data_IF_378508026726
#
_entry.id   IF_378508026726
#
_cell.length_a   1.000
_cell.length_b   1.000
_cell.length_c   1.000
_cell.angle_alpha   90.00
_cell.angle_beta   90.00
_cell.angle_gamma   90.00
#
_symmetry.space_group_name_H-M   'P 1'
#
loop_
_entity.id
_entity.type
_entity.pdbx_description
1 polymer ?
#
# COMPACT_ATOMS: atom_id res chain seq x y z
N UNK A 1 9.94 -9.47 -20.79
CA UNK A 1 9.35 -9.64 -19.73
C UNK A 1 8.86 -8.70 -18.78
N UNK A 2 8.11 -8.45 -18.69
CA UNK A 2 7.74 -6.83 -17.89
C UNK A 2 8.04 -7.06 -16.68
N UNK A 3 8.95 -5.88 -16.19
CA UNK A 3 9.42 -5.52 -14.77
C UNK A 3 8.44 -5.23 -13.81
N UNK A 4 8.27 -6.24 -12.77
CA UNK A 4 7.39 -5.69 -11.38
C UNK A 4 7.71 -4.68 -10.59
N UNK A 5 7.60 -3.94 -9.71
CA UNK A 5 7.73 -2.71 -8.46
C UNK A 5 6.48 -3.21 -7.90
N UNK A 6 7.30 -3.40 -6.71
CA UNK A 6 6.32 -3.14 -5.31
C UNK A 6 6.07 -1.76 -4.83
N UNK A 7 5.17 -1.02 -5.16
CA UNK A 7 4.61 0.22 -3.97
C UNK A 7 4.38 0.13 -2.76
N UNK A 8 4.49 0.77 -1.79
CA UNK A 8 3.91 0.81 -0.97
C UNK A 8 3.23 2.20 -0.55
N UNK A 9 2.32 2.83 -0.67
CA UNK A 9 1.71 4.33 -0.29
C UNK A 9 1.75 4.23 1.88
N UNK A 10 2.56 4.76 2.54
CA UNK A 10 2.79 5.00 4.06
C UNK A 10 2.35 6.26 4.19
N UNK A 11 1.73 6.97 5.23
CA UNK A 11 1.81 8.40 5.69
C UNK A 11 0.29 8.54 6.65
N UNK A 12 0.38 9.83 7.06
CA UNK A 12 -0.35 9.85 8.51
C UNK A 12 -1.88 9.25 7.96
N UNK A 13 -3.09 9.41 8.47
CA UNK A 13 -4.74 8.89 8.70
C UNK A 13 -4.96 10.64 7.91
N UNK A 14 -5.52 10.73 6.78
CA UNK A 14 -6.34 12.06 5.98
C UNK A 14 -5.16 12.97 4.90
N UNK A 15 -3.86 12.10 5.09
CA UNK A 15 -3.06 12.78 4.40
C UNK A 15 -3.02 13.00 2.93
N UNK A 16 -4.17 12.10 2.01
CA UNK A 16 -4.47 12.33 0.48
C UNK A 16 -3.71 10.87 0.26
N UNK A 17 -3.50 9.62 0.78
CA UNK A 17 -3.37 8.29 0.54
C UNK A 17 -3.87 7.57 -1.03
N UNK A 18 -5.37 7.88 -0.22
CA UNK A 18 -6.50 6.98 -1.15
C UNK A 18 -6.23 7.66 -2.48
N UNK A 19 -6.28 9.16 -2.23
CA UNK A 19 -6.30 9.64 -3.52
C UNK A 19 -5.12 9.81 -4.30
N UNK A 20 -4.04 9.21 -4.00
CA UNK A 20 -3.10 9.30 -5.16
C UNK A 20 -2.93 7.75 -5.57
N UNK A 21 -3.80 7.12 -4.41
CA UNK A 21 -3.74 5.45 -4.64
C UNK A 21 -4.46 5.46 -5.80
N UNK A 22 -5.89 6.09 -5.91
CA UNK A 22 -6.85 6.16 -6.75
C UNK A 22 -6.53 6.91 -8.21
N UNK A 23 -5.76 7.91 -8.06
CA UNK A 23 -5.16 8.47 -9.57
C UNK A 23 -4.08 7.62 -10.27
N UNK A 24 -2.92 6.69 -9.08
CA UNK A 24 -2.50 5.73 -10.02
C UNK A 24 -3.04 4.15 -10.55
N UNK A 25 -4.23 3.63 -9.69
CA UNK A 25 -4.57 2.24 -9.95
C UNK A 25 -5.77 2.72 -11.20
N UNK A 26 -6.57 3.60 -11.00
CA UNK A 26 -7.71 3.90 -11.47
C UNK A 26 -8.98 2.30 -11.45
N UNK A 27 -9.62 2.02 -12.48
CA UNK A 27 -10.42 1.18 -11.79
C UNK A 27 -9.94 -0.36 -11.60
N UNK A 28 -8.46 -0.52 -12.26
CA UNK A 28 -7.51 -1.71 -11.98
C UNK A 28 -7.14 -1.85 -10.24
N UNK A 29 -7.95 -1.85 -9.55
CA UNK A 29 -7.62 -2.20 -7.78
C UNK A 29 -8.69 -3.08 -7.64
N UNK A 30 -8.60 -3.91 -5.98
CA UNK A 30 -9.29 -4.70 -5.39
C UNK A 30 -9.16 -3.89 -3.94
N UNK A 31 -10.39 -4.28 -3.52
CA UNK A 31 -10.22 -4.04 -2.04
C UNK A 31 -10.83 -5.44 -1.37
N UNK A 32 -9.93 -6.00 -0.38
CA UNK A 32 -10.17 -7.20 0.60
C UNK A 32 -10.28 -6.54 2.07
N UNK A 33 -9.48 -7.71 3.25
CA UNK A 33 -8.89 -7.41 3.89
C UNK A 33 -7.48 -7.95 4.34
N UNK A 34 -7.25 -7.24 5.25
CA UNK A 34 -5.58 -8.17 5.80
C UNK A 34 -5.83 -9.42 6.63
N UNK A 35 -4.78 -10.23 6.27
CA UNK A 35 -4.79 -11.69 6.60
C UNK A 35 -5.46 -11.50 8.79
N UNK A 36 -6.36 -11.94 8.90
CA UNK A 36 -6.58 -12.55 10.19
C UNK A 36 -7.42 -11.01 10.86
N UNK A 37 -7.75 -10.22 10.52
CA UNK A 37 -8.17 -8.74 10.87
C UNK A 37 -9.34 -8.19 9.66
N UNK A 38 -10.29 -7.27 10.38
CA UNK A 38 -11.57 -6.72 9.59
C UNK A 38 -10.67 -5.61 9.32
N UNK A 39 -9.17 -5.14 9.38
CA UNK A 39 -8.74 -3.97 8.32
C UNK A 39 -8.82 -3.91 7.06
N UNK A 40 -9.28 -2.76 5.71
CA UNK A 40 -9.39 -2.79 4.64
C UNK A 40 -7.96 -2.89 4.23
N UNK A 41 -7.90 -3.65 3.09
CA UNK A 41 -6.22 -3.53 2.00
C UNK A 41 -6.99 -3.25 0.81
N UNK A 42 -6.19 -2.52 0.07
CA UNK A 42 -6.26 -1.98 -1.31
C UNK A 42 -5.17 -2.41 -1.83
N UNK A 43 -5.28 -2.82 -3.07
CA UNK A 43 -4.13 -3.20 -4.09
C UNK A 43 -4.14 -2.98 -5.51
N UNK A 44 -3.37 -2.16 -6.35
CA UNK A 44 -4.05 -2.11 -7.83
C UNK A 44 -2.70 -2.07 -8.27
N UNK A 45 -3.22 -2.30 -9.98
CA UNK A 45 -1.81 -2.05 -10.83
C UNK A 45 -1.67 -0.83 -11.28
N UNK A 46 -1.16 -0.63 -12.14
CA UNK A 46 -0.71 1.08 -13.17
C UNK A 46 0.59 -0.11 -13.46
N UNK A 47 0.60 0.39 -15.38
CA UNK A 47 1.54 0.13 -16.49
C UNK A 47 1.80 1.22 -16.51
N UNK A 48 3.77 1.35 -16.79
CA UNK A 48 4.04 2.40 -17.31
C UNK A 48 5.52 2.00 -17.76
N UNK A 49 5.46 2.34 -19.31
CA UNK A 49 6.41 1.95 -20.58
C UNK A 49 6.48 -0.27 -20.10
N UNK A 50 8.16 -0.62 -19.51
CA UNK A 50 7.81 -2.35 -19.56
C UNK A 50 7.77 -2.60 -18.42
N UNK A 51 7.43 -1.52 -17.25
CA UNK A 51 6.90 -1.15 -15.73
C UNK A 51 5.61 -1.98 -15.29
N UNK A 52 5.34 -2.82 -14.49
CA UNK A 52 3.85 -2.99 -13.76
C UNK A 52 4.55 -2.64 -12.44
N UNK A 53 3.35 -1.81 -11.80
CA UNK A 53 3.72 -1.20 -10.50
C UNK A 53 2.43 -2.04 -9.98
N UNK A 54 2.76 -2.35 -9.01
CA UNK A 54 1.49 -3.08 -7.59
C UNK A 54 1.78 -1.89 -6.57
N UNK A 55 0.74 -1.23 -6.49
CA UNK A 55 0.59 -0.71 -5.43
C UNK A 55 -0.44 -0.76 -4.41
N UNK A 56 0.27 -0.76 -3.16
CA UNK A 56 -0.63 -0.88 -1.73
C UNK A 56 -0.36 0.04 -1.12
N UNK A 57 -1.97 0.53 -0.48
CA UNK A 57 -2.36 1.56 0.36
C UNK A 57 -2.00 0.88 1.53
N UNK A 58 -1.34 1.44 2.49
CA UNK A 58 -0.80 1.20 3.95
C UNK A 58 -1.96 1.99 5.04
N UNK A 59 -2.48 1.16 5.72
CA UNK A 59 -3.32 2.01 7.03
C UNK A 59 -2.67 3.13 7.31
N UNK A 60 -3.14 4.34 7.44
CA UNK A 60 -2.84 5.85 8.03
C UNK A 60 -2.02 5.31 9.10
N UNK A 61 -0.80 5.38 9.52
CA UNK A 61 -0.31 5.74 10.90
C UNK A 61 0.63 6.80 10.90
N UNK A 62 0.62 7.57 12.64
CA UNK A 62 1.47 8.44 12.67
C UNK A 62 2.81 7.72 13.42
N UNK A 63 3.29 6.68 13.35
CA UNK A 63 4.33 5.76 13.83
C UNK A 63 4.02 4.27 13.41
N UNK A 64 5.29 3.71 13.42
CA UNK A 64 5.63 2.27 13.16
C UNK A 64 6.10 2.06 14.42
N UNK A 65 5.28 2.07 15.57
CA UNK A 65 5.29 2.01 17.26
C UNK A 65 4.34 0.24 17.54
N UNK A 66 3.92 0.48 16.82
CA UNK A 66 3.40 -1.28 16.40
C UNK A 66 1.82 -0.79 17.92
N UNK A 67 1.40 -0.18 18.19
CA UNK A 67 0.85 0.53 19.78
C UNK A 67 -0.96 -0.31 18.96
N UNK A 68 -1.10 -0.13 17.26
CA UNK A 68 -2.53 -0.60 17.15
C UNK A 68 -2.12 -1.46 15.72
N UNK A 69 -3.24 -1.91 15.33
CA UNK A 69 -3.33 -3.09 14.57
C UNK A 69 -2.65 -2.50 13.16
N UNK A 70 -3.45 -1.02 12.78
CA UNK A 70 -2.86 -0.13 11.72
C UNK A 70 -1.49 -0.03 11.75
N UNK A 71 -0.90 -0.10 13.07
CA UNK A 71 0.63 0.25 12.61
C UNK A 71 0.86 -1.21 12.62
N UNK A 72 0.94 -2.07 13.47
CA UNK A 72 1.27 -3.38 13.03
C UNK A 72 1.47 -4.20 11.69
N UNK A 73 0.39 -3.77 10.93
CA UNK A 73 0.36 -4.01 9.48
C UNK A 73 1.33 -2.95 8.38
N UNK A 74 1.45 -2.16 8.75
CA UNK A 74 2.56 -0.66 7.94
C UNK A 74 3.60 -1.24 8.01
N UNK A 75 3.83 -1.26 10.07
CA UNK A 75 5.40 -1.69 9.66
C UNK A 75 5.60 -3.35 8.85
N UNK A 76 4.86 -4.43 9.12
CA UNK A 76 5.12 -5.99 8.66
C UNK A 76 5.12 -5.70 7.45
N UNK A 77 4.46 -5.29 6.84
CA UNK A 77 4.18 -4.90 5.17
C UNK A 77 5.79 -4.21 4.99
N UNK A 78 6.22 -3.47 5.28
CA UNK A 78 7.73 -2.49 5.02
C UNK A 78 8.48 -3.50 5.22
N UNK A 79 8.82 -4.67 6.55
CA UNK A 79 9.82 -5.22 7.07
C UNK A 79 9.85 -6.89 6.66
N UNK A 80 8.07 -7.33 6.16
CA UNK A 80 8.20 -8.58 5.68
C UNK A 80 8.10 -8.62 4.18
N UNK A 81 6.84 -8.07 3.76
CA UNK A 81 6.68 -7.88 1.74
C UNK A 81 8.11 -7.12 1.16
N UNK A 82 8.52 -6.46 2.15
CA UNK A 82 10.02 -5.69 1.48
C UNK A 82 10.01 -5.06 -0.01
N UNK A 83 8.74 -3.77 -0.24
CA UNK A 83 8.74 -3.08 -1.02
C UNK A 83 9.81 -2.25 -1.97
N UNK A 84 9.59 -2.72 -2.97
CA UNK A 84 10.95 -1.68 -3.74
C UNK A 84 10.83 -0.28 -3.77
N UNK A 85 9.31 0.18 -3.02
CA UNK A 85 9.38 1.61 -3.46
C UNK A 85 8.56 1.96 -2.36
N UNK A 86 9.28 3.03 -1.03
CA UNK A 86 7.51 3.21 0.06
C UNK A 86 7.74 4.96 -0.46
N UNK A 87 6.62 5.39 -0.92
CA UNK A 87 5.99 6.48 -0.71
C UNK A 87 5.45 6.98 0.59
N UNK A 88 5.97 8.55 0.67
CA UNK A 88 5.66 9.51 2.27
C UNK A 88 5.18 10.45 1.89
#
# INVERSE_FOLDING_TARGET
MEKEILVALAGNPNSGKTTIFNNLTGARQHVGNWPGVTVEKKEGTLRWGDYLLRVVDLPGTYSLSAHSIDELIARNFVVEERPDVVVD
#
